data_IF_941065176726
#
_entry.id   IF_941065176726
#
_cell.length_a   1.000
_cell.length_b   1.000
_cell.length_c   1.000
_cell.angle_alpha   90.00
_cell.angle_beta   90.00
_cell.angle_gamma   90.00
#
_symmetry.space_group_name_H-M   'P 1'
#
loop_
_entity.id
_entity.type
_entity.pdbx_description
1 polymer ?
#
# COMPACT_ATOMS: atom_id res chain seq x y z
N UNK A 1 9.46 0.05 -36.15
CA UNK A 1 10.92 -0.92 -35.78
C UNK A 1 10.08 -1.44 -34.18
N UNK A 2 9.77 -0.03 -33.22
CA UNK A 2 9.44 -0.17 -32.04
C UNK A 2 8.46 -0.68 -31.49
N UNK A 3 7.52 -1.37 -32.76
CA UNK A 3 5.86 -2.28 -31.70
C UNK A 3 6.91 -3.91 -32.71
N UNK A 4 8.07 -3.85 -33.18
CA UNK A 4 8.05 -5.58 -33.53
C UNK A 4 8.98 -6.26 -32.37
N UNK A 5 10.11 -5.44 -31.04
CA UNK A 5 10.81 -5.76 -30.24
C UNK A 5 9.93 -6.05 -29.35
N UNK A 6 8.88 -5.81 -28.84
CA UNK A 6 7.87 -5.60 -27.66
C UNK A 6 7.34 -7.15 -27.82
N UNK A 7 6.90 -7.27 -29.07
CA UNK A 7 6.39 -9.29 -29.65
C UNK A 7 7.16 -10.33 -29.47
N UNK A 8 8.92 -10.15 -29.25
CA UNK A 8 9.74 -11.18 -29.59
C UNK A 8 10.14 -11.34 -27.61
N UNK A 9 9.46 -10.99 -26.56
CA UNK A 9 9.88 -11.30 -25.13
C UNK A 9 8.51 -11.66 -24.55
N UNK A 10 7.66 -12.22 -25.07
CA UNK A 10 6.34 -12.54 -24.09
C UNK A 10 6.30 -14.23 -24.23
N UNK A 11 6.80 -15.18 -23.55
CA UNK A 11 6.55 -16.66 -23.91
C UNK A 11 5.74 -17.08 -22.99
N UNK A 12 4.98 -16.42 -22.24
CA UNK A 12 3.63 -16.22 -21.73
C UNK A 12 2.92 -15.50 -21.45
N UNK A 13 1.80 -15.44 -22.33
CA UNK A 13 0.88 -14.35 -22.61
C UNK A 13 -0.22 -15.15 -21.60
N UNK A 14 -0.03 -14.31 -20.07
CA UNK A 14 -1.14 -14.55 -18.89
C UNK A 14 -2.83 -14.48 -19.60
N UNK A 15 -3.49 -15.60 -19.26
CA UNK A 15 -4.38 -15.58 -20.05
C UNK A 15 -5.63 -14.95 -19.21
N UNK A 16 -5.25 -14.03 -19.39
CA UNK A 16 -6.86 -13.14 -18.44
C UNK A 16 -8.21 -13.23 -18.78
N UNK A 17 -9.27 -13.70 -17.41
CA UNK A 17 -10.70 -14.02 -18.22
C UNK A 17 -11.10 -12.25 -18.35
N UNK A 18 -12.35 -12.37 -19.12
CA UNK A 18 -12.67 -11.14 -19.59
C UNK A 18 -13.37 -9.87 -18.55
N UNK A 19 -13.76 -10.30 -17.23
CA UNK A 19 -13.93 -9.54 -16.13
C UNK A 19 -12.42 -9.11 -15.56
N UNK A 20 -11.11 -9.18 -15.61
CA UNK A 20 -9.66 -8.88 -15.39
C UNK A 20 -9.63 -7.97 -16.85
N UNK A 21 -9.97 -8.23 -17.87
CA UNK A 21 -9.54 -7.50 -18.86
C UNK A 21 -10.38 -6.09 -18.66
N UNK A 22 -11.46 -6.16 -18.61
CA UNK A 22 -12.75 -5.14 -18.57
C UNK A 22 -11.79 -4.04 -17.43
N UNK A 23 -12.21 -4.65 -16.01
CA UNK A 23 -11.08 -3.95 -15.20
C UNK A 23 -9.60 -3.25 -15.24
N UNK A 24 -8.55 -3.79 -16.23
CA UNK A 24 -7.43 -3.73 -16.97
C UNK A 24 -7.42 -2.51 -17.57
N UNK A 25 -8.77 -2.33 -18.14
CA UNK A 25 -9.11 -1.69 -19.27
C UNK A 25 -9.28 0.27 -18.77
N UNK A 26 -10.18 -0.18 -17.67
CA UNK A 26 -10.30 1.23 -17.09
C UNK A 26 -9.79 1.58 -16.03
N UNK A 27 -7.98 1.16 -15.81
CA UNK A 27 -7.38 1.44 -14.71
C UNK A 27 -6.81 2.93 -15.41
N UNK A 28 -6.69 3.99 -14.64
CA UNK A 28 -6.12 5.28 -14.81
C UNK A 28 -5.12 5.61 -13.85
N UNK A 29 -4.95 4.99 -13.02
CA UNK A 29 -3.89 5.16 -12.19
C UNK A 29 -2.76 4.50 -12.47
N UNK A 30 -1.70 5.31 -12.29
CA UNK A 30 0.18 4.44 -12.66
C UNK A 30 0.24 3.50 -12.20
N UNK A 31 0.41 2.14 -11.96
CA UNK A 31 0.13 0.96 -11.65
C UNK A 31 1.73 0.87 -11.55
N UNK A 32 2.78 1.60 -12.00
CA UNK A 32 4.30 1.33 -11.95
C UNK A 32 4.95 0.14 -12.75
N UNK A 33 3.93 -1.02 -13.42
CA UNK A 33 4.57 -1.70 -14.11
C UNK A 33 5.21 -1.86 -15.52
N UNK A 34 5.80 -0.39 -16.04
CA UNK A 34 6.33 -0.09 -16.98
C UNK A 34 7.75 0.10 -16.54
N UNK A 35 7.55 1.06 -15.22
CA UNK A 35 9.00 1.07 -14.61
C UNK A 35 9.52 0.17 -13.02
N UNK A 36 8.78 -0.81 -13.49
CA UNK A 36 9.28 -2.12 -12.79
C UNK A 36 10.42 -2.60 -13.74
N UNK A 37 9.69 -2.70 -14.99
CA UNK A 37 10.42 -3.29 -16.00
C UNK A 37 12.04 -2.70 -16.69
N UNK A 38 12.18 -1.19 -15.83
CA UNK A 38 13.30 -0.64 -16.22
C UNK A 38 13.90 -0.42 -15.05
N UNK A 39 13.95 -0.26 -14.00
CA UNK A 39 14.74 0.30 -12.50
C UNK A 39 14.29 -0.86 -11.61
N UNK A 40 13.35 -1.93 -11.48
CA UNK A 40 13.19 -3.27 -10.88
C UNK A 40 14.54 -4.33 -11.05
N UNK A 41 15.22 -4.33 -9.80
CA UNK A 41 16.14 -5.47 -9.76
C UNK A 41 15.43 -6.97 -9.62
N UNK A 42 15.78 -7.72 -10.18
CA UNK A 42 15.25 -9.10 -9.81
C UNK A 42 16.74 -10.10 -9.24
N UNK A 43 16.10 -10.58 -7.50
CA UNK A 43 16.22 -11.56 -7.22
C UNK A 43 17.00 -12.81 -7.78
N UNK A 44 17.79 -13.02 -7.63
CA UNK A 44 18.35 -14.76 -7.67
C UNK A 44 17.95 -16.00 -6.64
N UNK A 45 17.28 -15.16 -5.85
CA UNK A 45 16.36 -15.97 -4.19
C UNK A 45 15.38 -16.41 -5.18
N UNK A 46 14.75 -17.49 -5.30
CA UNK A 46 13.31 -18.38 -5.42
C UNK A 46 12.73 -18.56 -4.09
N UNK A 47 11.61 -17.75 -4.31
CA UNK A 47 10.77 -17.73 -3.06
C UNK A 47 9.93 -19.21 -2.85
N UNK A 48 9.42 -19.93 -1.94
CA UNK A 48 9.20 -21.02 -1.72
C UNK A 48 7.87 -21.20 -0.54
N UNK A 49 7.23 -21.99 -0.83
CA UNK A 49 5.94 -21.76 0.63
C UNK A 49 6.71 -22.24 1.78
N UNK A 50 8.53 -22.34 1.98
CA UNK A 50 8.89 -22.06 3.29
C UNK A 50 9.19 -20.57 3.73
N UNK A 51 9.18 -19.59 2.66
CA UNK A 51 8.82 -18.26 2.94
C UNK A 51 7.66 -17.81 3.24
N UNK A 52 6.39 -18.57 3.18
CA UNK A 52 5.22 -18.17 3.22
C UNK A 52 4.86 -17.23 4.87
N UNK A 53 4.37 -16.27 4.31
CA UNK A 53 4.04 -15.70 5.79
C UNK A 53 3.19 -15.96 6.21
N UNK A 54 2.91 -16.27 7.53
CA UNK A 54 2.00 -16.57 8.40
C UNK A 54 0.48 -16.13 7.63
N UNK A 55 -1.21 -16.52 7.77
CA UNK A 55 -2.49 -15.97 7.59
C UNK A 55 -2.54 -14.85 8.55
N UNK A 56 -2.38 -15.21 9.91
CA UNK A 56 -2.67 -13.91 10.30
C UNK A 56 -2.15 -12.73 10.55
N UNK A 57 -1.17 -12.98 10.15
CA UNK A 57 0.01 -11.74 9.61
C UNK A 57 -0.26 -10.92 8.33
N UNK A 58 -1.36 -11.78 7.39
CA UNK A 58 -1.64 -11.30 6.28
C UNK A 58 -2.73 -10.61 6.53
N UNK A 59 -3.73 -10.69 7.28
CA UNK A 59 -4.73 -10.25 7.90
C UNK A 59 -4.57 -8.87 8.42
N UNK A 60 -3.34 -9.03 9.98
CA UNK A 60 -3.26 -7.80 10.09
C UNK A 60 -2.68 -6.54 9.00
N UNK A 61 -1.95 -6.93 7.78
CA UNK A 61 -1.73 -5.97 7.08
C UNK A 61 -2.72 -5.74 6.10
N UNK A 62 -3.76 -6.42 6.11
CA UNK A 62 -4.72 -6.23 5.57
C UNK A 62 -5.72 -5.02 6.15
N UNK A 63 -5.89 -5.27 7.65
CA UNK A 63 -6.26 -4.11 8.10
C UNK A 63 -5.99 -3.10 8.08
N UNK A 64 -4.28 -3.16 8.21
CA UNK A 64 -3.55 -1.54 7.88
C UNK A 64 -3.70 -0.83 6.50
N UNK A 65 -4.02 -1.82 5.42
CA UNK A 65 -3.75 -1.63 4.15
C UNK A 65 -5.22 -0.70 3.87
N UNK A 66 -6.34 -0.58 4.81
CA UNK A 66 -7.41 -0.44 4.65
C UNK A 66 -7.66 1.42 4.99
N UNK A 67 -6.80 1.83 6.57
CA UNK A 67 -6.40 2.47 6.83
C UNK A 67 -5.29 3.55 5.65
N UNK A 68 -4.61 2.80 5.24
CA UNK A 68 -3.62 3.49 4.50
C UNK A 68 -4.56 4.04 3.07
N UNK A 69 -5.24 3.22 2.65
CA UNK A 69 -6.65 3.48 1.57
C UNK A 69 -7.16 4.66 1.86
N UNK A 70 -7.42 4.77 2.91
CA UNK A 70 -8.37 6.16 3.44
C UNK A 70 -7.86 7.27 3.48
N UNK A 71 -6.61 6.99 3.67
CA UNK A 71 -5.71 8.32 4.02
C UNK A 71 -5.59 9.14 2.88
N UNK A 72 -5.79 8.23 1.63
CA UNK A 72 -5.75 9.47 0.20
C UNK A 72 -6.62 10.63 0.30
N UNK A 73 -7.91 10.21 1.35
CA UNK A 73 -9.26 11.14 1.37
C UNK A 73 -9.48 11.38 0.37
N UNK A 74 -10.13 10.41 -0.63
CA UNK A 74 -11.10 10.85 -1.39
C UNK A 74 -12.25 11.05 -1.22
N UNK A 75 -12.98 10.47 -0.34
CA UNK A 75 -14.49 11.35 0.47
C UNK A 75 -13.41 11.94 1.52
N UNK A 76 -13.58 12.60 2.38
CA UNK A 76 -13.11 13.29 3.90
C UNK A 76 -13.58 12.26 4.71
N UNK A 77 -12.10 11.82 5.51
CA UNK A 77 -12.15 11.06 6.38
C UNK A 77 -13.52 10.98 7.24
N UNK A 78 -13.75 12.06 7.55
CA UNK A 78 -14.86 12.74 8.66
C UNK A 78 -16.03 12.37 7.67
N UNK A 79 -16.30 12.44 6.73
CA UNK A 79 -17.67 12.08 6.35
C UNK A 79 -17.47 10.64 5.99
N UNK A 80 -16.65 9.89 5.90
CA UNK A 80 -16.54 8.43 6.13
C UNK A 80 -16.98 7.66 7.72
N UNK A 81 -16.42 8.51 8.18
CA UNK A 81 -16.59 7.97 9.95
C UNK A 81 -18.36 8.56 10.26
N UNK A 82 -18.67 9.32 9.77
CA UNK A 82 -19.78 9.86 10.21
C UNK A 82 -20.94 9.09 9.23
N UNK A 83 -20.65 8.26 8.17
CA UNK A 83 -21.82 7.39 7.27
C UNK A 83 -20.93 5.61 7.37
N UNK A 84 -20.36 5.41 8.20
CA UNK A 84 -19.83 4.07 8.11
C UNK A 84 -20.58 2.82 8.23
N UNK A 85 -22.00 2.82 9.01
CA UNK A 85 -22.88 2.30 9.11
C UNK A 85 -23.17 1.94 7.23
N UNK A 86 -23.93 3.30 6.73
CA UNK A 86 -23.60 2.88 5.08
C UNK A 86 -23.10 2.47 4.47
N UNK A 87 -21.83 3.13 4.62
CA UNK A 87 -20.62 2.68 3.70
C UNK A 87 -19.93 1.38 3.48
N UNK A 88 -20.63 0.54 4.90
CA UNK A 88 -20.32 -0.77 5.33
C UNK A 88 -20.94 -1.70 4.55
N UNK A 89 -22.51 -1.33 4.17
CA UNK A 89 -23.50 -2.34 3.91
C UNK A 89 -23.35 -3.22 2.55
N UNK A 90 -23.56 -4.01 2.13
CA UNK A 90 -23.27 -4.95 0.86
C UNK A 90 -23.18 -4.13 -0.39
N UNK A 91 -21.98 -4.20 -1.39
CA UNK A 91 -22.13 -3.14 -2.74
C UNK A 91 -22.02 -1.92 -2.17
N UNK A 92 -21.38 -1.53 -1.31
CA UNK A 92 -21.48 -0.06 -0.97
C UNK A 92 -19.29 -0.07 -0.63
N UNK A 93 -18.76 1.09 -0.69
CA UNK A 93 -17.13 1.31 -0.78
C UNK A 93 -16.18 0.25 0.09
N UNK A 94 -16.87 0.25 1.21
CA UNK A 94 -15.91 -0.35 2.33
C UNK A 94 -17.18 -1.61 3.11
N UNK A 95 -17.97 -2.41 2.16
CA UNK A 95 -18.33 -3.53 2.54
C UNK A 95 -17.33 -4.21 3.40
N UNK A 96 -16.28 -4.74 2.63
CA UNK A 96 -15.07 -5.23 3.34
C UNK A 96 -14.01 -4.55 4.01
N UNK A 97 -14.60 -3.48 4.63
CA UNK A 97 -13.81 -2.64 6.14
C UNK A 97 -14.53 -2.23 7.03
N UNK A 98 -15.27 -3.82 7.96
CA UNK A 98 -15.06 -3.86 9.39
C UNK A 98 -14.23 -3.47 9.97
N UNK A 99 -12.67 -3.22 9.58
CA UNK A 99 -12.28 -2.51 11.05
C UNK A 99 -12.11 -1.05 10.89
N UNK A 100 -12.66 -0.40 10.03
CA UNK A 100 -12.84 1.08 9.83
C UNK A 100 -13.85 1.04 10.58
N UNK A 101 -15.10 0.37 10.76
CA UNK A 101 -16.12 0.41 11.56
C UNK A 101 -15.84 0.40 13.11
N UNK A 102 -15.16 -0.50 13.11
CA UNK A 102 -14.92 -0.87 14.28
C UNK A 102 -13.58 -0.10 15.20
N UNK A 103 -13.46 0.99 14.65
CA UNK A 103 -12.56 2.14 14.91
C UNK A 103 -13.55 3.62 15.58
N UNK A 104 -12.67 4.58 15.65
CA UNK A 104 -13.08 5.68 16.23
C UNK A 104 -11.90 6.63 15.66
N UNK A 105 -12.32 7.69 14.51
CA UNK A 105 -11.78 9.02 14.10
C UNK A 105 -11.40 9.83 15.10
N UNK A 106 -10.08 10.22 15.45
CA UNK A 106 -9.87 11.21 16.48
C UNK A 106 -9.41 12.40 15.95
N UNK A 107 -8.43 12.53 15.02
CA UNK A 107 -7.87 13.67 13.93
C UNK A 107 -7.70 13.48 12.62
N UNK A 108 -8.01 14.42 11.67
CA UNK A 108 -7.68 14.78 10.45
C UNK A 108 -6.94 15.84 10.15
N UNK A 109 -5.50 15.76 9.66
CA UNK A 109 -4.89 16.91 9.20
C UNK A 109 -4.17 16.88 7.74
N UNK A 110 -3.92 17.89 7.46
CA UNK A 110 -2.69 18.41 6.51
C UNK A 110 -1.02 18.53 6.65
N UNK A 111 -0.45 18.43 6.54
CA UNK A 111 0.96 18.90 6.17
C UNK A 111 1.12 20.26 5.09
N UNK A 112 1.97 20.83 5.67
CA UNK A 112 2.51 22.20 5.46
C UNK A 112 2.56 22.63 3.82
N UNK A 113 3.34 21.13 2.89
CA UNK A 113 3.77 20.68 2.17
C UNK A 113 2.86 19.91 0.98
N UNK A 114 2.15 20.49 -0.06
CA UNK A 114 1.19 19.51 -1.01
C UNK A 114 0.19 19.07 -0.47
N UNK A 115 -0.16 20.09 0.64
CA UNK A 115 -1.50 19.30 1.45
C UNK A 115 -1.07 17.69 1.83
N UNK A 116 -0.29 17.04 2.27
CA UNK A 116 -0.21 16.19 2.35
C UNK A 116 -1.12 15.51 3.35
N UNK A 117 -2.32 14.86 3.48
CA UNK A 117 -2.98 14.52 4.25
C UNK A 117 -2.85 12.98 4.89
N UNK A 118 -3.07 13.29 6.53
CA UNK A 118 -3.03 12.24 7.18
C UNK A 118 -4.34 12.37 8.17
N UNK A 119 -4.49 10.89 8.98
CA UNK A 119 -5.31 11.24 10.10
C UNK A 119 -4.75 10.21 10.89
N UNK A 120 -5.34 10.39 12.34
CA UNK A 120 -5.52 9.32 13.29
C UNK A 120 -6.68 9.08 14.07
N UNK A 121 -6.35 7.16 14.32
CA UNK A 121 -8.16 6.93 14.74
C UNK A 121 -7.37 5.73 15.79
N UNK A 122 -8.14 5.27 16.56
CA UNK A 122 -8.35 4.40 18.07
C UNK A 122 -8.54 3.12 17.30
N UNK A 123 -8.15 2.10 17.88
CA UNK A 123 -8.49 0.90 17.45
C UNK A 123 -8.80 0.32 18.90
N UNK A 124 -10.41 0.45 20.24
CA UNK A 124 -10.30 -0.33 21.14
C UNK A 124 -10.28 -1.58 21.63
N UNK A 125 -10.54 -2.60 20.88
CA UNK A 125 -9.77 -4.06 20.71
C UNK A 125 -8.68 -4.42 20.46
N UNK A 126 -7.75 -3.47 19.94
CA UNK A 126 -6.48 -3.99 19.91
C UNK A 126 -5.59 -2.34 21.11
N UNK A 127 -6.21 -1.66 20.97
CA UNK A 127 -5.67 -0.18 22.37
C UNK A 127 -4.55 -0.16 21.38
N UNK A 128 -4.83 0.44 20.17
CA UNK A 128 -3.45 0.74 19.12
C UNK A 128 -4.35 2.36 18.53
N UNK A 129 -3.33 3.29 18.47
CA UNK A 129 -3.32 4.61 17.80
C UNK A 129 -2.79 4.11 16.40
N UNK A 130 -3.95 3.87 15.68
CA UNK A 130 -3.35 4.47 14.40
C UNK A 130 -2.69 5.32 13.95
N UNK A 131 -1.86 5.97 12.75
CA UNK A 131 -1.62 7.14 12.36
C UNK A 131 -1.47 6.39 10.86
N UNK A 132 -2.53 7.15 9.68
CA UNK A 132 -2.47 6.65 8.88
C UNK A 132 -1.73 7.77 7.66
N UNK A 133 -0.89 8.02 6.64
CA UNK A 133 -0.46 8.59 6.02
C UNK A 133 -1.23 8.52 4.26
N UNK A 134 -0.66 9.87 3.46
CA UNK A 134 -1.78 9.65 2.52
C UNK A 134 -0.46 9.02 1.32
N UNK A 135 -0.67 8.36 0.20
CA UNK A 135 0.53 8.88 -0.87
C UNK A 135 -0.18 9.84 -1.95
N UNK A 136 0.70 9.60 -3.17
CA UNK A 136 0.15 11.18 -4.38
C UNK A 136 -0.93 10.40 -4.76
N UNK A 137 -2.06 10.83 -5.31
CA UNK A 137 -2.94 10.83 -6.30
C UNK A 137 -1.83 10.47 -7.60
N UNK A 138 -1.29 11.50 -8.22
CA UNK A 138 -0.60 11.57 -9.04
C UNK A 138 0.84 10.90 -9.64
N UNK A 139 0.75 9.33 -9.28
CA UNK A 139 1.45 8.48 -9.35
C UNK A 139 2.51 8.48 -10.92
N UNK A 140 2.30 9.12 -11.76
CA UNK A 140 2.67 9.67 -13.12
C UNK A 140 3.69 10.36 -12.94
N UNK A 141 3.47 11.36 -11.82
CA UNK A 141 4.03 12.73 -11.98
C UNK A 141 5.42 12.25 -11.31
N UNK A 142 5.04 11.67 -9.67
CA UNK A 142 6.27 11.49 -9.36
C UNK A 142 7.17 10.24 -9.35
N UNK A 143 6.58 9.24 -10.57
CA UNK A 143 8.09 8.59 -11.08
C UNK A 143 8.92 9.60 -12.20
N UNK A 144 8.20 10.93 -12.69
CA UNK A 144 9.40 11.57 -13.93
C UNK A 144 9.59 12.61 -12.98
N UNK A 145 9.43 12.90 -11.66
CA UNK A 145 9.96 14.71 -10.75
C UNK A 145 10.29 13.87 -9.51
N UNK A 146 10.95 12.48 -9.30
CA UNK A 146 12.03 12.46 -8.60
C UNK A 146 12.98 12.93 -8.87
N UNK A 147 13.01 14.51 -8.26
CA UNK A 147 14.53 14.88 -8.76
C UNK A 147 15.55 14.84 -8.20
N UNK A 148 16.01 13.57 -8.29
CA UNK A 148 17.34 13.05 -8.03
C UNK A 148 18.13 13.52 -6.86
N UNK A 149 18.24 14.44 -5.87
CA UNK A 149 18.78 15.09 -4.93
C UNK A 149 18.36 14.63 -3.68
N UNK A 150 19.36 13.84 -3.01
CA UNK A 150 19.45 13.51 -1.65
C UNK A 150 19.99 14.88 -0.66
N UNK A 151 19.04 15.05 0.56
CA UNK A 151 20.02 16.08 1.21
C UNK A 151 20.27 15.70 2.31
N UNK A 152 21.12 16.47 3.57
CA UNK A 152 21.73 15.33 4.87
C UNK A 152 20.27 15.67 5.51
N UNK A 153 20.08 14.25 5.95
CA UNK A 153 19.20 14.57 7.12
C UNK A 153 20.08 14.38 8.72
N UNK A 154 19.43 15.20 9.17
CA UNK A 154 20.26 15.92 10.79
C UNK A 154 20.76 15.60 11.64
N UNK A 155 20.47 14.07 11.74
CA UNK A 155 21.23 13.00 12.89
C UNK A 155 21.77 11.94 11.76
N UNK A 156 22.96 11.97 12.56
CA UNK A 156 23.70 10.31 12.47
C UNK A 156 24.37 10.96 11.29
N UNK A 157 26.30 10.17 11.06
CA UNK A 157 27.18 10.71 10.39
C UNK A 157 26.28 10.18 8.53
N UNK A 158 27.24 11.47 7.95
CA UNK A 158 26.87 11.03 6.26
C UNK A 158 25.19 10.55 5.99
N UNK A 159 24.58 10.93 7.12
CA UNK A 159 23.25 10.26 6.27
C UNK A 159 22.01 11.35 5.55
N UNK A 160 22.23 10.86 4.63
CA UNK A 160 21.38 11.38 3.53
C UNK A 160 19.78 10.93 2.75
N UNK A 161 19.26 11.47 3.08
CA UNK A 161 17.01 11.47 2.34
C UNK A 161 17.26 11.80 1.44
N UNK A 162 15.51 11.10 0.72
CA UNK A 162 15.56 11.72 -0.81
C UNK A 162 15.15 13.32 -0.18
N UNK A 163 14.99 14.21 -0.77
CA UNK A 163 14.77 15.52 -0.50
C UNK A 163 13.14 15.95 -0.61
N UNK A 164 12.52 15.40 -1.49
CA UNK A 164 11.17 15.42 -1.73
C UNK A 164 10.64 14.85 0.17
N UNK A 165 11.20 13.42 -0.15
CA UNK A 165 10.28 13.01 1.55
C UNK A 165 10.40 13.53 2.31
N UNK A 166 11.97 14.21 2.69
CA UNK A 166 12.21 14.97 3.79
C UNK A 166 11.61 16.37 4.16
N UNK A 167 11.42 17.00 2.47
CA UNK A 167 9.97 18.32 2.58
C UNK A 167 9.10 17.78 3.01
N UNK A 168 8.33 16.99 2.55
CA UNK A 168 7.04 16.46 3.05
C UNK A 168 6.52 16.49 4.45
N UNK A 169 7.77 15.12 4.93
CA UNK A 169 8.05 14.81 6.36
C UNK A 169 8.03 16.24 7.20
N UNK A 170 8.74 17.53 6.69
CA UNK A 170 8.96 18.36 8.23
C UNK A 170 7.57 18.91 7.65
N UNK A 171 6.84 19.28 6.76
CA UNK A 171 5.51 20.09 6.58
C UNK A 171 4.43 19.43 7.37
N UNK A 172 4.48 18.00 7.55
CA UNK A 172 3.75 16.88 8.55
C UNK A 172 4.14 16.86 10.17
N UNK A 173 5.50 17.07 10.30
CA UNK A 173 5.79 16.74 11.53
C UNK A 173 5.53 17.04 12.71
N UNK A 174 4.78 18.63 12.62
CA UNK A 174 4.13 19.22 13.96
C UNK A 174 2.46 18.19 13.76
N UNK A 175 1.79 18.91 12.97
CA UNK A 175 0.79 18.31 13.18
C UNK A 175 0.66 16.85 13.48
N UNK A 176 1.25 15.66 12.79
CA UNK A 176 1.21 14.62 13.39
C UNK A 176 1.63 14.23 14.32
N UNK A 177 2.62 15.00 15.13
CA UNK A 177 3.68 14.80 16.46
C UNK A 177 1.93 15.12 17.70
N UNK A 178 1.21 16.53 17.36
CA UNK A 178 0.04 16.53 17.81
C UNK A 178 -0.98 16.11 17.88
N UNK A 179 -1.26 15.15 16.68
CA UNK A 179 -2.22 14.27 16.56
C UNK A 179 -2.15 13.44 17.46
N UNK A 180 -0.79 12.67 17.55
CA UNK A 180 0.02 11.45 18.05
C UNK A 180 -0.25 11.85 19.50
N UNK A 181 0.25 13.13 19.93
CA UNK A 181 -0.13 13.76 21.62
C UNK A 181 -1.22 13.59 21.79
N UNK A 182 -2.20 14.06 21.09
CA UNK A 182 -3.98 13.73 21.71
C UNK A 182 -3.79 12.89 21.67
N UNK A 183 -4.03 11.93 20.62
CA UNK A 183 -4.59 10.84 20.84
C UNK A 183 -3.90 9.57 21.79
N UNK A 184 -2.93 9.89 22.56
CA UNK A 184 -2.38 9.21 23.48
C UNK A 184 -2.69 9.85 24.71
N UNK A 185 -3.04 11.64 25.12
CA UNK A 185 -3.43 12.14 25.79
C UNK A 185 -4.93 11.93 26.08
N UNK A 186 -6.32 12.07 25.28
CA UNK A 186 -7.47 11.91 25.44
C UNK A 186 -7.76 10.09 25.18
N UNK A 187 -6.93 9.19 25.23
CA UNK A 187 -6.67 7.57 25.84
C UNK A 187 -5.80 7.48 26.68
N UNK A 188 -5.65 8.29 27.58
CA UNK A 188 -4.29 7.83 28.70
C UNK A 188 -4.77 6.53 29.45
N UNK A 189 -3.09 5.82 29.24
CA UNK A 189 -3.40 4.54 29.94
C UNK A 189 -5.06 3.42 29.05
N UNK A 190 -5.07 3.54 27.81
CA UNK A 190 -5.88 2.39 27.37
C UNK A 190 -4.46 2.58 25.90
N UNK A 191 -3.90 3.43 25.38
CA UNK A 191 -3.18 2.88 24.58
C UNK A 191 -1.99 2.10 24.77
N UNK A 192 -1.58 1.47 24.36
CA UNK A 192 -0.47 0.15 24.18
C UNK A 192 0.49 0.23 23.49
N UNK A 193 -0.17 0.62 21.81
CA UNK A 193 0.85 0.19 20.67
C UNK A 193 0.39 1.67 19.77
N UNK A 194 1.57 2.09 19.37
CA UNK A 194 1.20 3.04 18.52
C UNK A 194 1.48 2.44 16.87
N UNK A 195 0.09 2.68 16.11
CA UNK A 195 0.22 1.93 14.42
C UNK A 195 1.11 3.20 13.80
N UNK A 196 1.80 2.92 12.51
CA UNK A 196 2.32 3.99 11.69
C UNK A 196 1.76 3.27 10.06
N UNK A 197 1.05 3.67 9.74
CA UNK A 197 0.56 2.85 8.12
C UNK A 197 0.71 3.55 6.91
N UNK A 198 0.87 3.26 5.45
CA UNK A 198 0.94 4.35 4.57
C UNK A 198 0.93 3.36 3.80
N UNK A 199 0.46 3.81 2.49
CA UNK A 199 1.01 3.52 1.05
C UNK A 199 1.40 4.58 0.21
N UNK A 200 2.46 3.61 -0.71
CA UNK A 200 3.25 4.69 -1.46
C UNK A 200 4.41 5.41 -0.92
N UNK A 201 4.31 6.87 -1.60
CA UNK A 201 4.79 8.00 -0.37
C UNK A 201 4.61 8.40 0.83
N UNK A 202 3.24 7.65 1.33
CA UNK A 202 3.01 7.43 2.75
C UNK A 202 4.22 6.95 3.49
N UNK A 203 4.06 5.56 3.12
CA UNK A 203 5.16 4.80 4.23
C UNK A 203 6.37 5.36 3.90
N UNK A 204 6.80 6.16 2.93
CA UNK A 204 8.63 6.75 2.93
C UNK A 204 7.92 7.70 3.66
N UNK A 205 7.38 8.88 4.39
CA UNK A 205 7.19 9.88 5.19
C UNK A 205 6.89 9.01 6.18
N UNK A 206 5.72 7.98 6.51
CA UNK A 206 5.76 7.48 8.19
C UNK A 206 6.95 6.55 8.40
N UNK A 207 7.92 6.12 7.30
CA UNK A 207 9.24 5.81 8.26
C UNK A 207 10.14 6.78 8.39
N UNK A 208 10.06 8.07 8.08
CA UNK A 208 10.75 9.52 8.85
C UNK A 208 9.80 9.99 10.18
N UNK A 209 8.86 9.50 10.39
CA UNK A 209 7.62 10.16 11.69
C UNK A 209 8.29 9.15 12.78
N UNK A 210 8.35 7.76 12.49
CA UNK A 210 8.30 6.58 12.81
C UNK A 210 10.34 7.03 13.16
N UNK A 211 11.08 6.92 13.01
CA UNK A 211 12.45 7.67 12.94
C UNK A 211 12.45 8.47 14.27
N UNK A 212 11.81 9.87 13.60
CA UNK A 212 11.98 10.61 14.98
C UNK A 212 11.13 10.78 16.18
N UNK A 213 10.01 9.42 16.08
CA UNK A 213 9.73 9.21 17.21
C UNK A 213 10.39 8.94 18.19
N UNK A 214 11.18 7.32 17.69
CA UNK A 214 12.26 6.77 18.15
C UNK A 214 13.07 7.46 18.64
N UNK A 215 14.18 8.36 18.18
CA UNK A 215 15.27 9.39 18.27
C UNK A 215 14.79 10.55 19.17
N UNK A 216 13.68 10.94 19.69
CA UNK A 216 13.18 12.16 20.33
C UNK A 216 12.47 11.79 21.75
N UNK A 217 12.02 10.41 21.48
CA UNK A 217 11.48 9.70 22.72
C UNK A 217 10.36 10.87 23.42
N UNK A 218 9.84 11.17 22.77
CA UNK A 218 8.95 12.87 23.97
C UNK A 218 7.64 12.17 23.85
N UNK A 219 7.03 11.41 23.19
CA UNK A 219 5.77 10.69 23.69
C UNK A 219 5.87 9.71 23.69
N UNK A 220 7.31 8.44 23.77
CA UNK A 220 7.18 6.82 24.12
C UNK A 220 7.56 6.85 25.51
N UNK A 221 6.89 5.57 26.31
CA UNK A 221 6.75 5.56 27.69
C UNK A 221 6.63 4.16 27.66
N UNK A 222 7.59 3.80 28.65
CA UNK A 222 7.41 2.33 29.12
C UNK A 222 6.36 1.69 28.91
N UNK A 223 6.57 0.06 28.31
CA UNK A 223 5.24 -1.01 27.60
C UNK A 223 4.66 -0.03 26.28
N UNK A 224 5.03 0.79 25.68
CA UNK A 224 4.56 1.56 24.49
C UNK A 224 5.05 0.79 23.29
N UNK A 225 5.12 -0.05 22.58
CA UNK A 225 4.37 -0.58 21.40
C UNK A 225 4.64 0.34 20.10
N UNK A 226 5.74 0.20 18.88
CA UNK A 226 5.25 0.84 17.90
C UNK A 226 5.39 -0.39 16.67
N UNK A 227 4.21 -0.34 15.77
CA UNK A 227 4.20 -1.55 14.73
C UNK A 227 4.33 -0.83 13.25
N UNK A 228 4.52 -0.59 12.31
CA UNK A 228 4.72 -0.09 10.85
C UNK A 228 4.56 -0.67 10.06
N UNK A 229 3.62 -0.75 9.10
CA UNK A 229 2.96 -1.21 8.04
C UNK A 229 2.69 -0.80 6.83
N UNK A 230 3.72 -0.47 5.93
CA UNK A 230 4.06 0.46 4.69
C UNK A 230 3.80 -0.90 3.52
N UNK A 231 2.97 -0.29 2.32
CA UNK A 231 2.79 -0.39 0.87
C UNK A 231 3.26 -0.14 0.05
N UNK A 232 4.02 -0.75 -0.93
CA UNK A 232 4.36 0.23 -2.11
C UNK A 232 5.37 1.28 -1.92
N UNK A 233 6.28 1.62 -0.15
CA UNK A 233 7.02 2.40 -0.01
C UNK A 233 8.12 2.32 -1.09
N UNK A 234 8.62 3.30 -1.79
CA UNK A 234 10.18 3.91 -2.37
C UNK A 234 11.04 3.60 -1.57
N UNK A 235 12.36 3.56 -1.86
CA UNK A 235 13.50 3.78 -1.66
C UNK A 235 13.70 4.97 -0.58
N UNK A 236 14.00 5.14 0.84
CA UNK A 236 14.19 6.76 1.16
C UNK A 236 15.30 7.36 1.95
N UNK A 237 16.33 6.82 1.75
CA UNK A 237 17.70 7.71 1.59
C UNK A 237 18.93 6.45 1.25
N UNK A 238 20.21 7.09 1.98
CA UNK A 238 21.21 6.38 1.50
C UNK A 238 21.54 5.03 2.59
N UNK A 239 22.40 4.67 2.54
CA UNK A 239 23.37 3.34 3.33
C UNK A 239 23.46 3.96 4.68
N UNK A 240 23.60 5.12 4.87
CA UNK A 240 23.95 6.17 6.50
C UNK A 240 22.60 5.83 7.34
N UNK A 241 21.91 6.15 6.49
CA UNK A 241 20.44 6.50 6.69
C UNK A 241 19.60 5.35 7.43
N UNK A 242 20.05 3.85 6.29
CA UNK A 242 19.31 3.03 6.24
C UNK A 242 20.41 2.09 7.50
N UNK A 243 21.72 2.15 7.64
CA UNK A 243 22.09 1.97 9.42
C UNK A 243 21.43 2.23 10.34
N UNK A 244 21.33 3.80 10.68
CA UNK A 244 20.64 4.90 11.45
C UNK A 244 19.06 4.02 12.22
N UNK A 245 18.37 3.97 10.88
CA UNK A 245 17.13 3.07 11.23
C UNK A 245 17.62 2.26 12.07
N UNK A 246 18.36 0.75 11.51
CA UNK A 246 18.32 -0.19 11.91
C UNK A 246 19.06 -0.41 13.47
N UNK A 247 20.14 0.48 13.39
CA UNK A 247 20.90 0.83 15.05
C UNK A 247 19.98 1.46 16.08
N UNK A 248 18.99 2.24 15.27
CA UNK A 248 17.50 3.36 16.54
C UNK A 248 16.75 1.95 16.56
N UNK A 249 16.04 0.76 15.95
CA UNK A 249 15.43 -0.14 16.20
C UNK A 249 15.76 -1.25 17.24
N UNK A 250 17.22 -1.45 17.22
CA UNK A 250 18.11 -2.24 17.92
C UNK A 250 18.07 -1.75 19.48
N UNK A 251 18.27 -0.23 19.87
CA UNK A 251 18.30 0.23 20.81
C UNK A 251 17.34 0.48 21.23
N UNK A 252 16.12 0.51 20.67
CA UNK A 252 15.09 0.62 21.01
C UNK A 252 14.54 -0.66 21.52
N UNK A 253 14.57 -1.63 20.99
CA UNK A 253 14.17 -2.87 21.47
C UNK A 253 15.14 -3.50 22.75
N UNK A 254 16.52 -3.43 22.50
CA UNK A 254 16.90 -3.07 23.56
C UNK A 254 16.92 -2.73 24.85
N UNK A 255 16.05 -1.91 25.02
CA UNK A 255 15.78 -0.80 26.00
C UNK A 255 14.34 -1.32 26.72
N UNK A 256 13.53 -1.70 25.94
CA UNK A 256 12.00 -1.75 25.90
C UNK A 256 11.46 -3.64 25.35
N UNK A 257 12.34 -4.21 24.77
CA UNK A 257 12.32 -6.01 24.47
C UNK A 257 11.70 -6.03 23.38
N UNK A 258 12.22 -7.03 22.77
CA UNK A 258 12.04 -7.40 21.49
C UNK A 258 10.81 -7.00 20.73
N UNK A 259 9.78 -7.27 20.98
CA UNK A 259 8.25 -7.01 20.89
C UNK A 259 7.88 -5.88 20.71
N UNK A 260 8.52 -5.26 21.59
CA UNK A 260 8.63 -3.39 21.71
C UNK A 260 8.62 -2.63 19.92
N UNK A 261 8.95 -3.13 18.86
CA UNK A 261 8.89 -2.52 17.99
C UNK A 261 8.66 -3.50 16.76
N UNK A 262 8.02 -2.78 15.88
CA UNK A 262 7.69 -4.26 14.42
C UNK A 262 7.49 -3.65 13.28
N UNK A 263 8.37 -3.89 12.68
CA UNK A 263 7.98 -3.39 10.74
C UNK A 263 7.71 -4.34 9.78
N UNK A 264 6.92 -3.78 9.09
CA UNK A 264 6.50 -4.65 7.70
C UNK A 264 6.80 -3.42 6.38
N UNK A 265 7.51 -3.88 5.41
CA UNK A 265 7.36 -3.12 4.29
C UNK A 265 6.96 -4.17 2.98
N UNK A 266 5.69 -3.74 2.58
CA UNK A 266 4.91 -4.95 1.34
C UNK A 266 5.65 -4.79 0.12
N UNK A 267 6.37 -5.32 -0.29
CA UNK A 267 6.12 -4.68 -2.03
C UNK A 267 5.11 -5.87 -2.54
N UNK A 268 4.65 -5.44 -4.19
CA UNK A 268 4.09 -6.47 -4.97
C UNK A 268 4.49 -6.50 -6.04
N UNK A 269 4.53 -8.03 -6.88
CA UNK A 269 4.25 -8.25 -7.90
C UNK A 269 3.93 -7.40 -9.24
N UNK A 270 5.09 -6.81 -9.98
CA UNK A 270 5.01 -5.73 -10.85
C UNK A 270 4.91 -4.41 -10.75
N UNK A 271 5.09 -4.07 -9.27
CA UNK A 271 5.13 -2.74 -8.70
C UNK A 271 6.78 -2.37 -8.63
N UNK A 272 6.84 -1.41 -9.60
CA UNK A 272 8.11 -0.51 -9.65
C UNK A 272 8.49 0.48 -9.02
N UNK A 273 7.41 1.09 -7.99
CA UNK A 273 7.75 2.20 -7.22
C UNK A 273 8.38 1.75 -5.72
N UNK A 274 8.66 0.90 -5.32
CA UNK A 274 9.48 0.27 -4.68
C UNK A 274 10.85 0.21 -5.31
N UNK A 275 11.49 0.01 -6.07
CA UNK A 275 12.18 0.01 -6.82
C UNK A 275 12.52 1.80 -7.37
N UNK A 276 12.52 2.37 -6.70
CA UNK A 276 12.55 3.93 -6.87
C UNK A 276 12.98 4.49 -5.43
N UNK A 277 13.82 5.76 -5.60
CA UNK A 277 14.52 5.90 -6.58
C UNK A 277 15.80 4.53 -6.77
N UNK A 278 16.16 4.46 -7.60
CA UNK A 278 17.14 3.27 -7.92
C UNK A 278 18.38 3.08 -7.08
N UNK A 279 18.62 1.93 -6.84
CA UNK A 279 19.81 1.35 -5.77
C UNK A 279 21.17 1.53 -6.44
N UNK A 280 21.25 2.09 -7.67
CA UNK A 280 22.86 1.97 -8.64
C UNK A 280 22.78 3.64 -7.59
N UNK A 281 22.14 4.54 -7.74
CA UNK A 281 22.05 6.03 -7.15
C UNK A 281 22.13 6.10 -5.75
N UNK A 282 22.39 5.02 -4.47
CA UNK A 282 23.24 5.10 -3.86
C UNK A 282 21.51 5.26 -2.40
N UNK A 283 20.67 4.98 -3.09
CA UNK A 283 19.30 4.57 -2.39
C UNK A 283 19.42 3.20 -1.55
N UNK A 284 18.86 3.42 -0.48
CA UNK A 284 18.39 1.86 0.52
C UNK A 284 17.24 1.76 0.40
N UNK A 285 16.86 0.49 0.93
CA UNK A 285 15.52 0.17 1.93
C UNK A 285 15.77 0.73 3.21
N UNK A 286 14.94 0.68 4.04
CA UNK A 286 15.40 1.04 5.41
C UNK A 286 15.05 -0.02 6.13
N UNK A 287 13.71 -1.27 5.94
CA UNK A 287 13.45 -2.48 6.45
C UNK A 287 14.34 -3.63 5.84
N UNK A 288 15.13 -4.10 6.43
CA UNK A 288 15.77 -5.35 6.00
C UNK A 288 14.85 -6.49 5.90
N UNK A 289 14.09 -6.54 6.01
CA UNK A 289 13.16 -8.22 5.97
C UNK A 289 11.74 -7.93 5.29
N UNK A 290 11.56 -7.28 4.13
CA UNK A 290 10.42 -6.56 3.67
C UNK A 290 9.69 -7.84 3.27
N UNK A 291 8.46 -7.93 2.96
CA UNK A 291 7.36 -9.09 2.37
C UNK A 291 7.14 -8.53 1.03
N UNK A 292 6.77 -10.11 0.51
CA UNK A 292 6.38 -9.72 -0.90
C UNK A 292 4.94 -10.51 -1.52
N UNK A 293 3.98 -9.75 -1.74
CA UNK A 293 2.68 -10.31 -2.34
C UNK A 293 2.53 -10.46 -3.79
N UNK A 294 2.49 -11.85 -3.63
CA UNK A 294 2.12 -12.77 -5.04
C UNK A 294 1.00 -13.26 -4.71
N UNK A 295 -0.08 -13.02 -5.78
CA UNK A 295 -0.89 -14.33 -6.59
C UNK A 295 -2.21 -14.39 -5.34
N UNK A 296 -2.10 -13.59 -4.28
CA UNK A 296 -3.28 -13.63 -3.01
C UNK A 296 -2.03 -14.48 -1.82
N UNK A 297 -0.77 -14.50 -1.64
CA UNK A 297 0.12 -14.96 -0.80
C UNK A 297 1.04 -14.02 -0.55
N UNK A 298 1.62 -13.55 0.46
CA UNK A 298 2.44 -13.03 1.34
C UNK A 298 3.79 -13.96 1.58
N UNK A 299 5.01 -13.15 1.45
CA UNK A 299 6.31 -14.29 1.69
C UNK A 299 7.44 -13.32 2.15
N UNK A 300 8.35 -14.05 3.03
CA UNK A 300 9.05 -13.44 4.04
C UNK A 300 10.44 -13.30 2.81
N UNK A 301 11.33 -11.95 2.72
CA UNK A 301 12.32 -11.59 1.83
C UNK A 301 13.59 -12.30 2.47
N UNK A 302 14.47 -12.48 2.75
CA UNK A 302 16.01 -12.94 2.88
C UNK A 302 16.30 -11.66 2.94
N UNK A 303 16.74 -10.95 4.29
CA UNK A 303 17.66 -10.09 4.45
C UNK A 303 18.76 -9.48 3.14
N UNK A 304 19.25 -10.68 2.58
CA UNK A 304 20.38 -10.24 1.93
C UNK A 304 19.52 -9.70 0.18
N UNK A 305 18.26 -10.22 -0.14
CA UNK A 305 17.91 -9.80 -0.66
C UNK A 305 17.02 -8.34 -1.15
N UNK A 306 16.62 -8.03 0.14
CA UNK A 306 16.27 -6.61 0.64
C UNK A 306 16.12 -5.56 -0.83
N UNK A 307 16.53 -5.45 -1.15
CA UNK A 307 16.86 -4.92 -2.23
C UNK A 307 16.62 -4.74 -4.01
N UNK A 308 16.43 -5.95 -3.69
CA UNK A 308 15.48 -7.08 -4.95
C UNK A 308 13.75 -6.17 -4.78
N UNK A 309 13.32 -5.58 -6.11
CA UNK A 309 11.84 -5.64 -6.32
C UNK A 309 11.15 -6.83 -7.35
N UNK A 310 11.98 -7.58 -7.52
CA UNK A 310 11.26 -8.83 -8.35
C UNK A 310 12.27 -9.86 -8.05
N UNK A 311 10.83 -11.47 -7.86
CA UNK A 311 10.98 -12.58 -7.26
C UNK A 311 10.36 -13.26 -7.94
N UNK A 312 11.56 -14.70 -8.62
CA UNK A 312 10.46 -15.66 -9.24
C UNK A 312 10.40 -16.74 -8.03
N UNK A 313 9.02 -16.97 -8.29
CA UNK A 313 8.10 -18.23 -7.09
C UNK A 313 8.33 -19.27 -7.56
N UNK A 314 8.53 -20.43 -6.67
CA UNK A 314 7.40 -22.16 -6.97
C UNK A 314 6.68 -21.73 -6.53
N UNK A 315 5.95 -22.24 -7.10
CA UNK A 315 4.71 -22.85 -6.59
C UNK A 315 4.08 -23.95 -6.87
N UNK A 316 3.38 -24.00 -5.75
CA UNK A 316 3.25 -25.77 -5.80
C UNK A 316 1.81 -25.89 -7.06
N UNK A 317 1.78 -27.59 -7.19
CA UNK A 317 0.96 -27.65 -8.88
C UNK A 317 -0.54 -26.67 -7.97
N UNK A 318 -1.47 -26.70 -7.23
CA UNK A 318 -2.76 -26.35 -6.71
C UNK A 318 -2.38 -24.47 -6.93
N UNK A 319 -1.51 -23.97 -6.12
CA UNK A 319 -1.69 -22.45 -6.22
C UNK A 319 -1.02 -21.98 -7.74
N UNK A 320 -0.24 -22.68 -8.59
CA UNK A 320 -0.06 -22.57 -10.09
C UNK A 320 -1.40 -22.34 -10.95
N UNK A 321 -2.29 -23.33 -10.59
CA UNK A 321 -3.37 -23.43 -11.09
C UNK A 321 -4.78 -22.57 -10.38
N UNK A 322 -4.29 -22.00 -9.47
CA UNK A 322 -5.45 -20.91 -8.86
C UNK A 322 -5.44 -19.57 -9.65
N UNK A 323 -6.61 -19.21 -10.35
CA UNK A 323 -7.01 -17.99 -10.33
C UNK A 323 -6.74 -16.96 -9.21
N UNK A 324 -6.16 -16.32 -9.78
CA UNK A 324 -5.58 -14.80 -8.95
C UNK A 324 -6.35 -13.88 -9.84
N UNK A 325 -7.06 -12.70 -8.44
CA UNK A 325 -7.64 -11.67 -8.92
C UNK A 325 -7.17 -10.66 -9.47
N UNK A 326 -6.00 -10.62 -9.35
CA UNK A 326 -4.93 -9.76 -9.82
C UNK A 326 -3.82 -9.99 -10.54
N UNK A 327 -4.01 -11.07 -11.65
CA UNK A 327 -2.37 -11.56 -12.37
C UNK A 327 -1.65 -10.37 -13.08
N UNK A 328 -1.97 -9.31 -13.25
CA UNK A 328 -1.23 -8.37 -13.75
C UNK A 328 -0.27 -7.84 -12.69
N UNK A 329 -0.57 -8.07 -11.08
CA UNK A 329 0.23 -7.34 -10.10
C UNK A 329 0.01 -5.52 -10.30
N UNK A 330 0.80 -5.01 -9.24
CA UNK A 330 0.67 -3.59 -9.53
C UNK A 330 0.59 -2.81 -8.22
N UNK A 331 1.31 -1.36 -8.55
CA UNK A 331 1.03 -0.62 -7.12
C UNK A 331 -0.04 -0.27 -6.86
N UNK A 332 -1.39 -0.43 -7.48
CA UNK A 332 -3.02 -0.42 -6.52
C UNK A 332 -3.67 -1.63 -5.93
N UNK A 333 -2.49 -3.10 -6.21
CA UNK A 333 -3.52 -3.90 -6.04
C UNK A 333 -2.92 -4.72 -4.36
N UNK A 334 -2.45 -3.95 -3.48
CA UNK A 334 -2.01 -4.65 -2.36
C UNK A 334 -3.49 -5.31 -1.36
N UNK A 335 -3.12 -6.50 -0.66
CA UNK A 335 -4.16 -7.21 0.14
C UNK A 335 -5.32 -7.69 -0.51
N UNK A 336 -5.07 -8.04 -2.01
CA UNK A 336 -6.10 -8.08 -3.00
C UNK A 336 -7.39 -6.99 -2.87
N UNK A 337 -7.18 -5.91 -2.97
CA UNK A 337 -7.61 -5.04 -2.95
C UNK A 337 -7.87 -4.18 -4.43
N UNK A 338 -8.90 -3.71 -4.76
CA UNK A 338 -8.29 -2.53 -5.86
C UNK A 338 -8.85 -1.37 -5.70
N UNK A 339 -7.72 -0.47 -5.31
CA UNK A 339 -7.55 0.98 -4.77
C UNK A 339 -8.11 2.12 -5.63
N UNK A 340 -8.26 1.44 -6.72
CA UNK A 340 -8.54 2.46 -7.94
C UNK A 340 -10.54 2.55 -7.95
N UNK A 341 -10.62 1.11 -8.16
CA UNK A 341 -12.45 1.15 -7.43
C UNK A 341 -12.43 1.63 -6.50
N UNK A 342 -12.15 1.15 -5.27
CA UNK A 342 -12.41 2.15 -4.03
C UNK A 342 -12.39 3.55 -4.22
N UNK A 343 -11.21 4.14 -4.53
CA UNK A 343 -11.13 5.61 -5.10
C UNK A 343 -12.65 6.11 -5.59
N UNK A 344 -12.72 5.51 -6.70
CA UNK A 344 -14.08 5.71 -7.64
C UNK A 344 -15.28 5.50 -7.16
N UNK A 345 -15.56 4.09 -6.50
CA UNK A 345 -16.87 4.15 -5.17
C UNK A 345 -17.00 5.36 -4.49
N UNK A 346 -15.68 5.89 -3.90
CA UNK A 346 -15.97 6.82 -2.70
C UNK A 346 -16.26 8.22 -3.27
N UNK A 347 -15.29 8.79 -4.63
CA UNK A 347 -15.58 9.72 -5.22
C UNK A 347 -17.13 10.16 -5.52
N UNK A 348 -17.55 8.85 -6.37
CA UNK A 348 -18.87 8.76 -6.24
C UNK A 348 -19.98 9.12 -5.43
N UNK A 349 -19.82 8.16 -4.05
CA UNK A 349 -20.91 8.64 -3.13
C UNK A 349 -20.21 9.98 -2.30
N UNK A 350 -19.31 10.61 -2.62
CA UNK A 350 -18.84 11.74 -1.92
C UNK A 350 -19.64 12.92 -2.45
N UNK A 351 -19.67 12.36 -3.85
CA UNK A 351 -20.52 13.72 -4.86
C UNK A 351 -21.96 13.58 -4.71
N UNK A 352 -22.52 12.39 -4.52
CA UNK A 352 -23.82 12.73 -4.76
C UNK A 352 -24.95 12.09 -3.24
N UNK A 353 -24.21 11.75 -2.25
CA UNK A 353 -24.80 11.52 -1.26
C UNK A 353 -25.62 12.68 -0.40
N UNK A 354 -27.14 12.51 -0.60
CA UNK A 354 -28.19 13.45 -0.18
C UNK A 354 -28.97 13.87 -1.22
N UNK A 355 -28.45 13.77 -2.54
CA UNK A 355 -28.98 13.77 -3.98
C UNK A 355 -30.55 12.92 -3.83
N UNK A 356 -31.64 13.09 -4.64
CA UNK A 356 -32.66 12.16 -4.42
C UNK A 356 -32.25 10.93 -5.08
N UNK A 357 -32.95 9.68 -4.25
CA UNK A 357 -32.55 8.59 -5.21
C UNK A 357 -31.07 8.19 -5.65
N UNK A 358 -30.68 8.68 -4.93
CA UNK A 358 -28.78 8.70 -5.20
C UNK A 358 -28.08 7.14 -4.23
N UNK A 359 -28.92 6.66 -3.64
CA UNK A 359 -28.70 5.25 -3.33
C UNK A 359 -28.90 3.61 -4.24
N UNK A 360 -30.42 4.44 -4.99
CA UNK A 360 -30.67 3.66 -6.23
C UNK A 360 -29.64 3.86 -7.43
N UNK A 361 -29.52 5.16 -7.54
CA UNK A 361 -28.44 5.04 -8.37
C UNK A 361 -27.16 4.50 -8.69
N UNK A 362 -26.56 4.97 -7.56
CA UNK A 362 -25.27 4.04 -6.72
C UNK A 362 -25.50 2.55 -7.01
N UNK A 363 -26.49 1.96 -6.58
CA UNK A 363 -26.41 0.34 -6.71
C UNK A 363 -26.78 -0.21 -8.30
N UNK A 364 -27.51 0.61 -9.12
CA UNK A 364 -27.46 0.24 -10.33
C UNK A 364 -26.49 0.55 -11.01
N UNK A 365 -25.22 1.41 -10.44
CA UNK A 365 -24.19 1.94 -11.61
C UNK A 365 -23.25 0.72 -10.98
N UNK A 366 -23.19 0.05 -9.90
CA UNK A 366 -22.33 -0.90 -8.92
C UNK A 366 -22.90 -2.34 -10.16
N UNK A 367 -24.02 -2.52 -10.00
CA UNK A 367 -24.53 -3.70 -10.97
C UNK A 367 -24.19 -3.75 -12.30
N UNK A 368 -24.71 -2.43 -13.10
CA UNK A 368 -24.08 -2.72 -14.59
C UNK A 368 -22.78 -3.05 -14.67
N UNK A 369 -21.73 -1.87 -13.41
CA UNK A 369 -20.36 -2.67 -13.97
C UNK A 369 -19.88 -3.80 -13.71
N UNK A 370 -20.22 -4.41 -12.82
CA UNK A 370 -20.13 -6.20 -12.29
C UNK A 370 -20.72 -6.72 -13.61
N UNK A 371 -22.16 -6.67 -14.15
CA UNK A 371 -22.90 -7.43 -15.39
C UNK A 371 -21.71 -6.71 -16.56
N UNK A 372 -21.20 -5.80 -17.15
CA UNK A 372 -20.50 -5.46 -18.13
C UNK A 372 -19.28 -6.19 -17.73
N UNK A 373 -18.28 -6.24 -16.66
CA UNK A 373 -17.45 -7.61 -16.66
C UNK A 373 -17.81 -8.56 -16.53
N UNK A 374 -19.09 -9.33 -16.21
CA UNK A 374 -19.56 -10.75 -16.73
C UNK A 374 -20.01 -11.01 -17.78
N UNK A 375 -20.54 -10.07 -18.14
CA UNK A 375 -21.24 -10.15 -19.77
C UNK A 375 -20.35 -10.22 -21.11
N UNK A 376 -19.07 -9.72 -20.67
CA UNK A 376 -17.45 -9.29 -21.60
C UNK A 376 -17.30 -10.95 -21.81
N UNK A 377 -17.40 -11.81 -20.59
CA UNK A 377 -17.08 -13.10 -19.91
C UNK A 377 -18.41 -13.68 -21.21
N UNK A 378 -19.26 -13.63 -21.03
CA UNK A 378 -20.33 -14.36 -22.04
C UNK A 378 -20.18 -14.06 -23.46
N UNK A 379 -20.26 -12.74 -23.71
CA UNK A 379 -20.46 -12.94 -25.33
C UNK A 379 -18.82 -13.18 -25.62
N UNK A 380 -17.72 -13.06 -25.32
CA UNK A 380 -16.90 -14.12 -25.95
C UNK A 380 -16.57 -15.60 -25.82
N UNK A 381 -17.16 -16.28 -24.67
CA UNK A 381 -17.60 -17.52 -25.00
C UNK A 381 -18.13 -17.87 -26.17
N UNK A 382 -19.11 -17.19 -27.02
CA UNK A 382 -20.58 -17.00 -27.78
C UNK A 382 -19.40 -16.98 -29.41
N UNK A 383 -18.30 -16.17 -29.35
CA UNK A 383 -17.34 -15.87 -30.15
C UNK A 383 -16.78 -17.12 -29.92
N UNK A 384 -15.60 -17.52 -29.19
CA UNK A 384 -15.05 -18.24 -29.47
C UNK A 384 -16.30 -19.76 -29.50
N UNK A 385 -17.07 -20.24 -29.56
CA UNK A 385 -17.80 -21.55 -29.94
C UNK A 385 -18.47 -20.95 -31.14
N UNK A 386 -18.33 -20.07 -31.89
CA UNK A 386 -18.77 -19.97 -32.98
C UNK A 386 -17.40 -20.00 -34.16
N UNK A 387 -16.50 -19.94 -33.76
CA UNK A 387 -15.05 -19.78 -34.64
C UNK A 387 -14.53 -21.17 -33.93
N UNK A 388 -14.81 -22.01 -33.43
CA UNK A 388 -14.72 -23.54 -33.51
C UNK A 388 -15.71 -24.26 -34.08
N UNK A 389 -16.08 -23.73 -35.22
CA UNK A 389 -16.61 -24.52 -36.26
C UNK A 389 -15.47 -26.00 -36.90
N UNK A 390 -16.33 -27.27 -36.67
CA UNK A 390 -15.15 -28.39 -37.17
C UNK A 390 -14.99 -28.63 -38.28
N UNK A 391 -13.52 -27.92 -39.30
CA UNK A 391 -13.19 -28.46 -40.54
C UNK A 391 -14.02 -28.87 -40.93
N UNK A 392 -15.17 -29.45 -41.38
CA UNK A 392 -15.83 -30.60 -42.34
C UNK A 392 -14.80 -30.95 -43.25
N UNK A 393 -14.15 -32.32 -42.91
CA UNK A 393 -13.16 -33.39 -43.82
C UNK A 393 -13.98 -33.41 -45.24
#
# INVERSE_FOLDING_TARGET
MFSHVVRLLSKDALELTPAQKAMYDHETLGNFRVINKIVATRSRYVLTSKDAAPSELQEELAEFGQFAELAYNIMPVEMVYSNLELLTEPRFPLEDSRVILDSELLKSFCGSVANLHAFTAYRPAKRQLVVAISGTRTLKHVAYDFRNQMTRYPVGHKCMVHKGFWRLYQGLKGPAMDAIQAGLGDKVGQVKEIAITGHSMGGAVGSLLALDLMLERKLLFSGLRIKLAFFGAPRVGNKHLARLWQDTIHEYRKENGEESFQEYSVKIYKDGATSLPPHSWGYRHLTKRPLYFYGSRLYRVPSSECEHGVFSISLGEEEANRRWRYPRGGHGYYNDRDMETLANRLSWVAEHIGEPDWRERYLAQVQAQEEEWEGKAVNKKRWTRLTQRPRRT
#
